data_IF_373698603817
#
_entry.id   IF_373698603817
#
_cell.length_a   1.000
_cell.length_b   1.000
_cell.length_c   1.000
_cell.angle_alpha   90.00
_cell.angle_beta   90.00
_cell.angle_gamma   90.00
#
_symmetry.space_group_name_H-M   'P 1'
#
loop_
_entity.id
_entity.type
_entity.pdbx_description
1 polymer ?
#
# COMPACT_ATOMS: atom_id res chain seq x y z
N UNK A 1 5.51 8.13 17.58
CA UNK A 1 5.58 6.57 16.70
C UNK A 1 6.50 5.80 17.15
N UNK A 2 5.69 4.91 17.75
CA UNK A 2 6.63 3.74 18.07
C UNK A 2 6.80 2.80 16.79
N UNK A 3 8.97 2.94 16.76
CA UNK A 3 9.28 2.42 15.79
C UNK A 3 9.40 0.75 15.62
N UNK A 4 8.91 0.08 16.39
CA UNK A 4 8.44 -1.21 16.69
C UNK A 4 7.32 -1.73 15.85
N UNK A 5 6.41 -0.88 15.93
CA UNK A 5 5.38 -1.03 15.00
C UNK A 5 5.57 -1.18 13.46
N UNK A 6 6.39 -0.75 13.05
CA UNK A 6 6.67 -0.66 11.46
C UNK A 6 8.18 -1.64 11.24
N UNK A 7 9.38 -2.06 12.19
CA UNK A 7 9.70 -2.93 11.70
C UNK A 7 9.05 -4.41 11.66
N UNK A 8 9.40 -5.20 10.97
CA UNK A 8 9.16 -6.48 10.73
C UNK A 8 10.05 -7.79 12.20
N UNK A 9 9.07 -8.73 13.31
CA UNK A 9 9.65 -8.70 14.23
C UNK A 9 10.81 -10.05 13.53
N UNK A 10 12.12 -9.23 14.07
CA UNK A 10 13.35 -10.57 13.80
C UNK A 10 13.22 -11.57 14.71
N UNK A 11 13.25 -12.61 13.89
CA UNK A 11 13.48 -14.09 14.25
C UNK A 11 14.39 -14.38 15.54
N UNK A 12 14.03 -14.71 16.78
CA UNK A 12 14.77 -14.87 17.42
C UNK A 12 16.19 -15.63 17.76
N UNK A 13 16.71 -15.92 16.07
CA UNK A 13 18.14 -16.60 16.01
C UNK A 13 18.55 -15.27 14.75
N UNK A 14 17.73 -13.97 14.34
CA UNK A 14 18.60 -13.53 13.65
C UNK A 14 18.94 -11.94 14.14
N UNK A 15 20.50 -11.55 14.41
CA UNK A 15 21.12 -10.89 14.74
C UNK A 15 21.27 -9.89 13.30
N UNK A 16 21.36 -8.85 13.59
CA UNK A 16 21.64 -7.92 11.91
C UNK A 16 21.91 -6.35 12.79
N UNK A 17 22.71 -6.05 11.95
CA UNK A 17 22.97 -4.56 12.41
C UNK A 17 22.31 -3.66 11.33
N UNK A 18 21.52 -4.48 10.71
CA UNK A 18 20.72 -3.91 9.55
C UNK A 18 19.04 -3.54 10.30
N UNK A 19 18.35 -2.68 9.78
CA UNK A 19 16.87 -3.09 9.78
C UNK A 19 16.11 -3.90 9.08
N UNK A 20 16.38 -4.69 8.22
CA UNK A 20 16.00 -5.49 7.54
C UNK A 20 17.08 -6.62 7.00
N UNK A 21 17.19 -7.62 6.12
CA UNK A 21 17.73 -8.32 5.63
C UNK A 21 18.82 -8.15 4.76
N UNK A 22 19.96 -8.34 4.80
CA UNK A 22 20.92 -8.25 3.34
C UNK A 22 20.70 -9.42 2.12
N UNK A 23 20.35 -9.09 0.68
CA UNK A 23 20.03 -9.64 0.10
C UNK A 23 21.51 -10.04 -0.80
N UNK A 24 21.23 -10.61 -2.01
CA UNK A 24 22.43 -10.40 -2.67
C UNK A 24 21.62 -10.24 -4.10
N UNK A 25 22.04 -8.83 -4.68
CA UNK A 25 21.97 -8.04 -6.09
C UNK A 25 22.46 -8.66 -7.10
N UNK A 26 21.69 -8.89 -8.35
CA UNK A 26 22.02 -9.44 -9.72
C UNK A 26 21.63 -8.54 -10.87
N UNK A 27 22.63 -8.27 -11.20
CA UNK A 27 22.89 -7.04 -12.53
C UNK A 27 22.55 -8.26 -13.74
N UNK A 28 21.27 -8.27 -14.61
CA UNK A 28 21.05 -8.39 -15.84
C UNK A 28 21.85 -7.31 -16.53
N UNK A 29 21.35 -7.96 -18.05
CA UNK A 29 21.69 -6.51 -19.04
C UNK A 29 20.74 -5.73 -19.42
N UNK A 30 19.58 -5.79 -18.92
CA UNK A 30 18.71 -4.92 -18.98
C UNK A 30 18.00 -4.65 -17.60
N UNK A 31 17.83 -5.11 -16.60
CA UNK A 31 17.06 -5.56 -15.20
C UNK A 31 17.97 -5.85 -13.96
N UNK A 32 17.85 -5.46 -13.01
CA UNK A 32 18.21 -5.87 -11.79
C UNK A 32 17.57 -7.20 -11.32
N UNK A 33 17.98 -7.79 -10.51
CA UNK A 33 16.95 -9.19 -9.59
C UNK A 33 17.65 -8.79 -8.48
N UNK A 34 16.80 -8.36 -7.52
CA UNK A 34 16.88 -8.42 -5.63
C UNK A 34 15.91 -9.43 -5.41
N UNK A 35 16.70 -10.44 -5.30
CA UNK A 35 15.55 -11.93 -4.19
C UNK A 35 14.83 -11.26 -2.69
N UNK A 36 13.76 -10.54 -2.98
CA UNK A 36 12.98 -10.03 -1.63
C UNK A 36 12.45 -11.93 -1.15
N UNK A 37 12.40 -11.75 0.45
CA UNK A 37 12.08 -12.74 1.10
C UNK A 37 10.48 -12.61 1.05
N UNK A 38 9.83 -13.76 1.14
CA UNK A 38 8.33 -14.14 1.03
C UNK A 38 7.69 -13.31 2.41
N UNK A 39 8.54 -14.16 3.17
CA UNK A 39 7.40 -13.02 4.76
C UNK A 39 7.88 -11.82 4.99
N UNK A 40 9.06 -11.06 4.05
CA UNK A 40 8.83 -9.35 4.01
C UNK A 40 7.64 -9.20 2.99
N UNK A 41 7.49 -9.68 1.89
CA UNK A 41 6.32 -9.12 1.34
C UNK A 41 5.28 -9.34 1.89
N UNK A 42 5.05 -10.43 2.88
CA UNK A 42 3.54 -11.42 3.59
C UNK A 42 3.36 -9.32 4.62
N UNK A 43 4.43 -9.58 5.19
CA UNK A 43 4.69 -8.37 6.33
C UNK A 43 3.84 -7.04 5.67
N UNK A 44 4.48 -6.76 4.63
CA UNK A 44 4.34 -4.85 3.79
C UNK A 44 3.16 -4.97 3.34
N UNK A 45 2.34 -6.37 2.91
CA UNK A 45 0.62 -6.67 2.67
C UNK A 45 1.06 -6.84 1.30
N UNK A 46 2.17 -7.08 0.51
CA UNK A 46 2.00 -6.99 -0.66
C UNK A 46 2.33 -8.33 -1.23
N UNK A 47 1.09 -9.18 -1.99
CA UNK A 47 0.90 -10.19 -2.59
C UNK A 47 1.16 -10.60 -4.40
N UNK A 48 1.14 -11.59 -4.85
CA UNK A 48 1.19 -11.82 -6.20
C UNK A 48 0.26 -10.53 -6.65
N UNK A 49 0.28 -10.29 -7.74
CA UNK A 49 -0.06 -9.28 -8.69
C UNK A 49 -0.46 -7.88 -8.02
N UNK A 50 -0.12 -7.54 -6.76
CA UNK A 50 0.14 -6.48 -6.23
C UNK A 50 1.06 -5.40 -6.98
N UNK A 51 0.12 -4.38 -7.55
CA UNK A 51 1.27 -3.33 -8.49
C UNK A 51 2.07 -2.72 -7.07
N UNK A 52 3.15 -2.31 -8.08
CA UNK A 52 3.74 -1.50 -7.14
C UNK A 52 4.18 -0.49 -7.78
N UNK A 53 5.07 1.24 -6.72
CA UNK A 53 5.55 1.55 -7.86
C UNK A 53 7.07 1.76 -6.82
N UNK A 54 7.98 2.10 -7.24
CA UNK A 54 9.62 2.25 -6.97
C UNK A 54 10.28 3.43 -7.72
N UNK A 55 11.16 3.96 -6.97
CA UNK A 55 11.31 5.14 -6.75
C UNK A 55 12.99 5.14 -6.04
N UNK A 56 13.84 5.83 -6.87
CA UNK A 56 15.26 5.89 -5.88
C UNK A 56 15.31 7.63 -5.01
N UNK A 57 16.13 7.54 -4.32
CA UNK A 57 16.94 8.98 -3.52
C UNK A 57 18.02 8.91 -3.93
N UNK A 58 18.79 9.88 -3.73
CA UNK A 58 20.11 10.36 -4.05
C UNK A 58 20.84 9.65 -2.86
N UNK A 59 20.44 9.25 -1.94
CA UNK A 59 21.36 8.40 -1.03
C UNK A 59 22.01 7.37 -1.21
N UNK A 60 21.34 6.45 -2.50
CA UNK A 60 21.33 5.22 -2.89
C UNK A 60 19.87 4.71 -2.65
N UNK A 61 19.09 4.95 -1.45
CA UNK A 61 17.96 3.80 -1.42
C UNK A 61 16.70 3.57 -2.46
N UNK A 62 17.03 2.53 -3.01
CA UNK A 62 16.10 2.10 -3.72
C UNK A 62 14.41 1.79 -2.51
N UNK A 63 13.42 2.25 -2.96
CA UNK A 63 12.31 1.78 -2.34
C UNK A 63 10.73 1.21 -2.98
N UNK A 64 10.23 1.12 -2.69
CA UNK A 64 8.74 0.67 -3.12
C UNK A 64 7.84 0.49 -2.22
N UNK A 65 6.43 0.70 -2.26
CA UNK A 65 5.08 0.78 -1.60
C UNK A 65 3.99 0.50 -2.80
N UNK A 66 2.82 -0.61 -2.28
CA UNK A 66 1.79 -0.79 -2.96
C UNK A 66 1.22 1.00 -3.58
N UNK A 67 1.11 0.65 -5.12
CA UNK A 67 0.70 2.20 -5.90
C UNK A 67 -0.88 2.54 -5.19
N UNK A 68 -1.63 2.38 -4.20
CA UNK A 68 -2.69 2.69 -3.91
C UNK A 68 -2.62 3.70 -2.75
N UNK A 69 -2.82 4.95 -2.59
CA UNK A 69 -2.60 6.43 -1.48
C UNK A 69 -4.13 6.14 -0.88
N UNK A 70 -4.17 6.14 0.88
CA UNK A 70 -5.68 6.89 1.53
C UNK A 70 -6.27 7.69 0.95
N UNK A 71 -6.88 7.93 0.90
CA UNK A 71 -7.59 9.26 0.44
C UNK A 71 -7.04 10.09 1.82
N UNK A 72 -7.52 9.82 3.40
CA UNK A 72 -7.57 10.60 4.32
C UNK A 72 -5.61 10.94 5.00
N UNK A 73 -4.88 9.69 5.29
CA UNK A 73 -3.63 10.14 5.39
C UNK A 73 -2.53 10.50 4.45
N UNK A 74 -3.25 9.80 2.89
CA UNK A 74 -2.30 10.28 1.73
C UNK A 74 -0.77 9.01 2.23
N UNK A 75 -1.32 8.02 2.99
CA UNK A 75 -0.09 7.16 3.15
C UNK A 75 -0.43 6.14 2.26
N UNK A 76 0.50 5.70 1.38
CA UNK A 76 0.35 4.17 0.47
C UNK A 76 0.51 2.98 1.52
N UNK A 77 -0.50 2.05 0.87
CA UNK A 77 -0.80 0.80 1.19
C UNK A 77 -2.36 0.33 0.85
N UNK A 78 -2.64 -0.87 1.38
CA UNK A 78 -3.73 -1.19 1.08
C UNK A 78 -5.05 -0.55 1.55
N UNK A 79 -6.09 -0.40 0.44
CA UNK A 79 -7.07 0.79 1.16
C UNK A 79 -8.13 0.39 0.89
N UNK A 80 -9.47 0.60 1.12
CA UNK A 80 -10.72 -0.33 1.32
C UNK A 80 -11.99 0.85 1.34
N UNK A 81 -12.38 0.48 0.26
CA UNK A 81 -14.00 1.36 0.29
C UNK A 81 -14.43 1.47 1.15
N UNK A 82 -15.00 2.98 1.43
CA UNK A 82 -16.36 3.32 2.15
C UNK A 82 -17.44 4.39 2.35
N UNK A 83 -17.99 4.37 2.41
CA UNK A 83 -19.17 5.20 2.09
C UNK A 83 -19.74 6.17 3.15
N UNK A 84 -19.03 7.55 3.46
CA UNK A 84 -19.14 8.80 4.45
C UNK A 84 -19.69 9.43 3.74
N UNK A 85 -21.16 10.27 4.21
CA UNK A 85 -22.36 11.12 4.53
C UNK A 85 -22.68 11.27 2.40
N UNK A 86 -22.81 9.82 1.56
CA UNK A 86 -22.92 9.70 0.24
C UNK A 86 -21.66 9.92 -0.79
N UNK A 87 -20.68 10.07 0.08
CA UNK A 87 -19.28 9.77 -1.00
C UNK A 87 -18.20 8.78 -0.58
N UNK A 88 -18.46 7.82 -1.86
CA UNK A 88 -16.92 6.85 -1.57
C UNK A 88 -16.32 7.00 -1.29
N UNK A 89 -15.59 6.90 -0.34
CA UNK A 89 -13.44 7.13 -0.16
C UNK A 89 -12.59 5.79 0.21
N UNK A 90 -11.50 6.24 -0.08
CA UNK A 90 -10.77 4.88 -0.54
C UNK A 90 -9.85 5.05 0.54
N UNK A 91 -9.63 4.30 2.03
CA UNK A 91 -8.82 4.54 2.76
C UNK A 91 -8.42 3.48 3.65
N UNK A 92 -6.72 3.65 4.13
CA UNK A 92 -5.88 2.69 4.90
C UNK A 92 -6.83 1.74 6.21
N UNK A 93 -6.68 0.70 5.98
CA UNK A 93 -7.36 0.04 7.65
C UNK A 93 -7.24 1.01 8.77
N UNK A 94 -6.13 1.42 8.96
CA UNK A 94 -5.70 2.37 10.23
C UNK A 94 -6.95 3.10 10.09
N UNK A 95 -7.49 4.22 9.32
CA UNK A 95 -8.18 5.35 9.66
C UNK A 95 -10.15 4.30 9.11
N UNK A 96 -9.95 3.30 8.69
CA UNK A 96 -11.03 2.47 8.37
C UNK A 96 -11.77 2.18 9.90
N UNK A 97 -10.82 2.03 10.65
CA UNK A 97 -10.97 1.40 12.51
C UNK A 97 -11.26 2.53 13.27
N UNK A 98 -10.91 3.40 12.61
CA UNK A 98 -10.52 5.00 14.19
C UNK A 98 -12.43 5.61 13.62
N UNK A 99 -12.79 5.24 11.89
CA UNK A 99 -13.78 6.12 11.53
C UNK A 99 -15.22 4.51 11.74
N UNK A 100 -14.88 3.75 12.02
CA UNK A 100 -15.96 2.58 12.15
C UNK A 100 -15.96 1.73 13.08
N UNK A 101 -15.03 1.90 14.03
CA UNK A 101 -14.72 1.28 14.87
C UNK A 101 -14.96 -0.40 14.86
N UNK A 102 -14.62 -0.40 13.43
CA UNK A 102 -14.52 -1.80 12.60
C UNK A 102 -13.35 -2.07 11.83
N UNK A 103 -12.83 -3.54 11.62
CA UNK A 103 -11.87 -3.54 11.07
C UNK A 103 -12.39 -3.82 9.51
N UNK A 104 -11.98 -3.44 8.67
CA UNK A 104 -12.38 -3.70 7.39
C UNK A 104 -12.57 -5.06 6.79
N UNK A 105 -13.30 -5.70 6.21
CA UNK A 105 -13.55 -6.91 5.14
C UNK A 105 -12.44 -7.22 4.24
N UNK A 106 -12.29 -8.60 3.46
CA UNK A 106 -11.59 -8.68 2.54
C UNK A 106 -12.63 -8.18 1.36
N UNK A 107 -13.63 -7.97 1.22
CA UNK A 107 -14.70 -8.05 0.27
C UNK A 107 -14.21 -6.19 0.31
N UNK A 108 -13.90 -5.45 0.64
CA UNK A 108 -13.75 -4.33 1.08
C UNK A 108 -12.17 -3.77 0.06
N UNK A 109 -11.33 -4.41 0.42
CA UNK A 109 -10.45 -3.90 -0.47
C UNK A 109 -10.55 -3.68 -1.71
N UNK A 110 -9.75 -2.88 -2.38
CA UNK A 110 -9.68 -1.69 -3.11
C UNK A 110 -8.37 -2.02 -3.81
N UNK A 111 -8.69 -2.69 -5.32
CA UNK A 111 -7.07 -2.78 -6.45
C UNK A 111 -6.90 -1.27 -6.99
N UNK A 112 -5.58 -1.01 -7.43
CA UNK A 112 -5.54 -0.19 -8.44
C UNK A 112 -6.34 0.25 -9.56
N UNK A 113 -6.92 -1.13 -10.07
CA UNK A 113 -7.72 -1.00 -11.26
C UNK A 113 -8.91 -0.21 -11.21
N UNK A 114 -9.58 -1.06 -9.33
CA UNK A 114 -10.67 -0.34 -8.90
C UNK A 114 -10.94 0.91 -8.46
N UNK A 115 -9.84 1.39 -8.20
CA UNK A 115 -9.61 2.61 -7.59
C UNK A 115 -9.74 3.67 -8.81
N UNK A 116 -8.94 3.15 -10.11
CA UNK A 116 -9.66 3.69 -11.52
C UNK A 116 -11.00 4.10 -11.79
N UNK A 117 -11.86 3.17 -11.71
CA UNK A 117 -13.09 3.06 -11.71
C UNK A 117 -14.06 3.69 -10.88
N UNK A 118 -13.35 3.56 -9.37
CA UNK A 118 -14.41 4.62 -8.44
C UNK A 118 -13.99 6.23 -8.76
N UNK A 119 -12.94 6.20 -9.22
CA UNK A 119 -12.83 7.95 -9.45
C UNK A 119 -13.36 8.44 -10.94
N UNK A 120 -13.64 7.55 -11.88
CA UNK A 120 -14.02 7.55 -13.14
C UNK A 120 -15.98 7.59 -12.68
N UNK A 121 -16.29 6.86 -11.87
CA UNK A 121 -17.80 6.95 -11.34
C UNK A 121 -18.19 8.50 -10.41
N UNK A 122 -16.96 8.55 -9.86
CA UNK A 122 -17.05 10.70 -9.50
C UNK A 122 -17.26 11.44 -10.29
N UNK A 123 -16.07 11.49 -11.81
CA UNK A 123 -16.29 12.22 -12.27
C UNK A 123 -17.48 12.41 -13.01
N UNK A 124 -18.19 10.90 -13.60
CA UNK A 124 -19.14 10.57 -14.37
C UNK A 124 -20.56 11.94 -13.22
N UNK A 125 -20.79 11.28 -12.28
CA UNK A 125 -21.73 11.74 -11.41
C UNK A 125 -21.78 13.36 -11.30
N UNK A 126 -20.81 13.91 -11.34
CA UNK A 126 -20.34 15.55 -11.12
C UNK A 126 -20.89 16.43 -12.62
N UNK A 127 -20.57 15.31 -13.58
CA UNK A 127 -21.01 16.08 -14.95
C UNK A 127 -22.60 15.78 -15.15
N UNK A 128 -23.02 15.11 -14.48
CA UNK A 128 -24.64 15.00 -14.62
C UNK A 128 -25.77 15.33 -13.63
N UNK A 129 -24.98 16.18 -12.76
CA UNK A 129 -25.46 17.02 -11.73
C UNK A 129 -25.33 18.55 -11.96
N UNK A 130 -24.68 18.84 -12.90
CA UNK A 130 -24.59 20.49 -13.51
C UNK A 130 -25.48 20.80 -14.60
N UNK A 131 -26.65 19.72 -15.21
CA UNK A 131 -27.44 19.75 -16.01
C UNK A 131 -28.96 20.14 -15.86
N UNK A 132 -29.20 20.53 -14.21
CA UNK A 132 -30.30 21.08 -14.33
C UNK A 132 -30.35 22.40 -13.38
#
# INVERSE_FOLDING_TARGET
MNPDKFMRPMPPNEKSPFLGRVVDLKKGENQVTVSIPNDMLEFCGIKEDTKVEVWGLPDGTLSMRIATACDLCNKGGRVYEIELFGKVSVICAEDYVKLTEKSPGASDEVTIEHVEEVENRMIGGALSADQY
#
